data_IF_058367498794
#
_entry.id   IF_058367498794
#
_cell.length_a   1.000
_cell.length_b   1.000
_cell.length_c   1.000
_cell.angle_alpha   90.00
_cell.angle_beta   90.00
_cell.angle_gamma   90.00
#
_symmetry.space_group_name_H-M   'P 1'
#
loop_
_entity.id
_entity.type
_entity.pdbx_description
1 polymer ?
#
# COMPACT_ATOMS: atom_id res chain seq x y z
N UNK A 1 3.51 8.45 -3.38
CA UNK A 1 3.91 7.27 -4.31
C UNK A 1 5.07 6.37 -3.82
N UNK A 2 5.48 5.23 -4.20
CA UNK A 2 6.56 4.31 -3.83
C UNK A 2 7.97 5.49 -4.39
N UNK A 3 9.28 5.67 -3.76
CA UNK A 3 10.14 6.28 -4.03
C UNK A 3 11.45 5.37 -4.60
N UNK A 4 11.86 6.06 -5.34
CA UNK A 4 13.19 5.17 -5.84
C UNK A 4 13.84 5.19 -4.81
N UNK A 5 14.92 3.79 -4.72
CA UNK A 5 15.93 3.44 -3.71
C UNK A 5 14.98 3.09 -2.54
N UNK A 6 13.87 3.28 -1.83
CA UNK A 6 13.25 2.94 -0.70
C UNK A 6 12.86 1.62 -0.36
N UNK A 7 13.12 1.25 1.07
CA UNK A 7 12.90 -0.01 1.13
C UNK A 7 11.33 0.15 2.58
N UNK A 8 10.52 -0.59 1.60
CA UNK A 8 9.11 -0.54 2.48
C UNK A 8 9.29 -1.66 3.29
N UNK A 9 8.89 -1.50 4.47
CA UNK A 9 7.89 -2.83 5.09
C UNK A 9 6.28 -2.48 5.24
N UNK A 10 6.19 -3.48 4.34
CA UNK A 10 4.35 -3.91 5.41
C UNK A 10 4.54 -4.91 6.37
N UNK A 11 4.08 -5.06 7.41
CA UNK A 11 3.85 -5.90 8.62
C UNK A 11 2.39 -5.88 8.87
N UNK A 12 1.99 -7.33 9.52
CA UNK A 12 0.99 -7.62 9.99
C UNK A 12 1.14 -8.91 10.68
N UNK A 13 0.04 -9.39 11.37
CA UNK A 13 -0.12 -10.62 12.22
C UNK A 13 -0.60 -11.59 11.04
N UNK A 14 -0.06 -12.98 11.21
CA UNK A 14 -0.85 -13.88 10.18
C UNK A 14 -2.84 -13.55 9.48
N UNK A 15 -3.10 -13.87 8.55
CA UNK A 15 -4.45 -13.88 8.63
C UNK A 15 -5.06 -12.26 8.39
N UNK A 16 -4.15 -11.25 8.72
CA UNK A 16 -4.47 -9.83 8.12
C UNK A 16 -4.33 -9.34 6.79
N UNK A 17 -3.94 -10.27 5.82
CA UNK A 17 -4.12 -10.28 4.37
C UNK A 17 -2.53 -9.63 3.19
N UNK A 18 -1.91 -9.92 4.35
CA UNK A 18 -0.01 -9.02 3.82
C UNK A 18 -0.03 -9.44 2.32
N UNK A 19 -0.39 -10.86 2.13
CA UNK A 19 -0.32 -11.08 0.24
C UNK A 19 -0.88 -11.06 -0.54
N UNK A 20 -2.65 -10.51 0.24
CA UNK A 20 -3.80 -10.78 -0.69
C UNK A 20 -3.31 -9.03 -0.76
N UNK A 21 -2.96 -8.14 -0.14
CA UNK A 21 -2.69 -6.24 0.07
C UNK A 21 -1.92 -6.38 -1.18
N UNK A 22 -0.41 -7.25 -1.31
CA UNK A 22 0.62 -7.10 -2.55
C UNK A 22 0.14 -7.60 -3.73
N UNK A 23 -0.83 -8.79 -3.76
CA UNK A 23 -1.58 -9.10 -4.87
C UNK A 23 -2.37 -8.21 -5.74
N UNK A 24 -3.24 -7.25 -4.76
CA UNK A 24 -4.10 -6.24 -5.31
C UNK A 24 -3.41 -5.01 -5.75
N UNK A 25 -2.11 -4.66 -5.16
CA UNK A 25 -1.17 -3.60 -5.69
C UNK A 25 -0.22 -4.18 -6.57
N UNK A 26 -0.16 -5.24 -6.85
CA UNK A 26 0.93 -6.00 -8.14
C UNK A 26 0.08 -5.97 -9.35
N UNK A 27 -1.38 -6.58 -9.03
CA UNK A 27 -2.10 -5.96 -9.95
C UNK A 27 -2.82 -4.57 -10.54
N UNK A 28 -2.78 -3.52 -9.49
CA UNK A 28 -3.30 -2.49 -10.21
C UNK A 28 -2.00 -1.77 -10.73
N UNK A 29 -0.72 -1.93 -10.70
CA UNK A 29 0.74 -1.90 -11.31
C UNK A 29 0.68 -2.44 -12.20
N UNK A 30 1.07 -3.91 -12.62
CA UNK A 30 1.53 -4.86 -13.95
C UNK A 30 0.25 -4.96 -14.61
N UNK A 31 -1.25 -5.20 -14.43
CA UNK A 31 -2.47 -5.12 -14.74
C UNK A 31 -2.98 -3.79 -15.78
N UNK A 32 -3.55 -2.82 -14.66
CA UNK A 32 -3.88 -1.73 -14.88
C UNK A 32 -2.94 -0.76 -15.37
N UNK A 33 -2.13 -0.57 -14.23
CA UNK A 33 -0.78 0.77 -15.12
C UNK A 33 0.69 -0.01 -15.62
N UNK A 34 0.33 -1.36 -16.20
CA UNK A 34 1.87 -1.90 -16.73
C UNK A 34 3.14 -1.65 -16.52
N UNK A 35 2.84 -1.86 -15.31
CA UNK A 35 4.43 -1.13 -14.74
C UNK A 35 5.17 -2.57 -14.56
N UNK A 36 6.12 -3.03 -14.70
CA UNK A 36 6.74 -3.80 -14.36
C UNK A 36 7.04 -4.34 -12.97
N UNK A 37 6.39 -5.58 -12.58
CA UNK A 37 6.78 -5.68 -11.37
C UNK A 37 7.10 -7.52 -11.20
N UNK A 38 8.18 -7.07 -10.20
CA UNK A 38 8.41 -8.50 -9.76
C UNK A 38 8.63 -8.99 -8.78
N UNK A 39 7.60 -10.57 -8.25
CA UNK A 39 7.30 -10.92 -6.78
C UNK A 39 8.38 -12.11 -6.50
N UNK A 40 8.65 -11.97 -5.52
CA UNK A 40 9.41 -13.58 -4.67
C UNK A 40 8.63 -13.94 -3.73
N UNK A 41 7.89 -14.99 -3.82
CA UNK A 41 7.14 -15.64 -2.87
C UNK A 41 7.93 -16.94 -2.03
N UNK A 42 8.36 -16.60 -1.09
CA UNK A 42 9.10 -17.55 -0.47
C UNK A 42 7.63 -18.28 1.12
N UNK A 43 6.34 -17.95 0.93
CA UNK A 43 5.77 -19.07 1.12
C UNK A 43 4.75 -19.54 0.46
N UNK A 44 4.39 -19.08 -0.61
CA UNK A 44 3.71 -19.49 -1.38
C UNK A 44 4.15 -19.76 -2.58
N UNK A 45 3.64 -21.04 -3.59
CA UNK A 45 4.10 -21.82 -4.73
C UNK A 45 2.98 -20.94 -5.76
N UNK A 46 3.61 -20.76 -6.91
CA UNK A 46 3.02 -19.92 -8.08
C UNK A 46 1.77 -20.16 -8.36
N UNK A 47 1.39 -20.71 -8.57
CA UNK A 47 0.30 -21.68 -9.06
C UNK A 47 -0.60 -21.20 -8.05
N UNK A 48 -0.34 -20.89 -6.42
CA UNK A 48 -1.72 -20.52 -5.73
C UNK A 48 -1.64 -18.92 -5.74
N UNK A 49 -0.61 -18.42 -5.99
CA UNK A 49 -0.14 -16.86 -6.71
C UNK A 49 -1.24 -16.32 -7.70
N UNK A 50 -1.25 -17.23 -8.77
CA UNK A 50 -1.80 -17.02 -9.87
C UNK A 50 -3.32 -17.11 -10.00
N UNK A 51 -3.79 -18.10 -9.03
CA UNK A 51 -4.90 -18.67 -8.87
C UNK A 51 -5.62 -17.02 -7.85
N UNK A 52 -4.72 -16.94 -6.84
CA UNK A 52 -5.59 -15.28 -6.10
C UNK A 52 -5.21 -14.20 -7.09
N UNK A 53 -4.40 -13.94 -8.51
CA UNK A 53 -4.23 -12.95 -9.33
C UNK A 53 -5.91 -13.04 -10.23
N UNK A 54 -5.78 -14.43 -10.41
CA UNK A 54 -7.08 -14.63 -10.99
C UNK A 54 -8.36 -14.43 -10.28
N UNK A 55 -8.81 -14.82 -9.26
CA UNK A 55 -9.45 -13.92 -8.70
C UNK A 55 -9.87 -13.02 -8.16
N UNK A 56 -8.66 -12.09 -8.30
CA UNK A 56 -8.58 -10.64 -7.78
C UNK A 56 -9.01 -10.18 -9.19
N UNK A 57 -8.15 -10.42 -10.28
CA UNK A 57 -8.56 -9.82 -11.95
C UNK A 57 -9.84 -9.84 -12.51
N UNK A 58 -10.19 -11.13 -12.29
CA UNK A 58 -11.65 -11.76 -12.53
C UNK A 58 -12.75 -11.13 -11.48
N UNK A 59 -13.02 -11.23 -10.39
CA UNK A 59 -13.85 -10.66 -9.65
C UNK A 59 -15.01 -11.86 -9.32
N UNK A 60 -14.40 -12.86 -9.66
CA UNK A 60 -15.17 -14.24 -9.41
C UNK A 60 -14.64 -14.44 -8.09
N UNK A 61 -15.54 -15.03 -7.26
CA UNK A 61 -15.50 -15.65 -5.66
C UNK A 61 -14.75 -17.19 -6.03
N UNK A 62 -13.04 -17.81 -5.54
CA UNK A 62 -11.99 -18.49 -5.59
C UNK A 62 -12.77 -20.03 -5.63
N UNK A 63 -13.98 -19.90 -4.41
CA UNK A 63 -14.65 -21.27 -4.60
C UNK A 63 -15.46 -21.62 -5.54
N UNK A 64 -15.88 -20.53 -6.48
CA UNK A 64 -16.64 -21.07 -7.92
C UNK A 64 -15.56 -21.38 -8.52
N UNK A 65 -14.49 -20.99 -8.58
CA UNK A 65 -13.22 -21.48 -9.65
C UNK A 65 -12.48 -22.35 -9.73
N UNK A 66 -12.68 -22.89 -7.87
CA UNK A 66 -12.18 -24.29 -7.75
C UNK A 66 -12.95 -25.43 -7.82
N UNK A 67 -14.32 -24.92 -7.70
CA UNK A 67 -15.23 -25.86 -7.58
C UNK A 67 -15.82 -25.92 -9.46
N UNK A 68 -15.28 -24.97 -10.22
CA UNK A 68 -16.12 -25.04 -11.85
C UNK A 68 -17.48 -24.65 -11.59
N UNK A 69 -18.15 -24.42 -10.45
CA UNK A 69 -19.33 -23.83 -11.25
C UNK A 69 -19.78 -22.34 -10.98
N UNK A 70 -19.22 -21.90 -12.29
CA UNK A 70 -19.50 -20.98 -13.00
C UNK A 70 -21.03 -20.76 -13.46
N UNK A 71 -21.75 -19.96 -13.35
CA UNK A 71 -22.53 -19.52 -13.94
C UNK A 71 -22.43 -19.39 -16.08
N UNK A 72 -23.10 -19.17 -17.07
CA UNK A 72 -22.86 -19.18 -17.97
C UNK A 72 -22.22 -17.75 -18.56
N UNK A 73 -22.76 -16.52 -17.48
CA UNK A 73 -22.11 -15.26 -17.63
C UNK A 73 -20.79 -15.27 -16.97
N UNK A 74 -20.20 -15.58 -16.19
CA UNK A 74 -19.21 -15.47 -15.15
C UNK A 74 -18.34 -16.41 -16.15
N UNK A 75 -18.52 -17.76 -16.68
CA UNK A 75 -17.35 -18.16 -17.64
C UNK A 75 -17.01 -17.09 -18.99
N UNK A 76 -17.98 -16.42 -19.00
CA UNK A 76 -18.00 -15.11 -20.03
C UNK A 76 -16.64 -13.80 -19.64
N UNK A 77 -16.97 -13.98 -18.46
CA UNK A 77 -16.21 -13.04 -17.50
C UNK A 77 -15.23 -13.23 -17.29
N UNK A 78 -14.83 -14.52 -17.18
CA UNK A 78 -13.24 -15.35 -16.82
C UNK A 78 -12.32 -15.06 -17.84
N UNK A 79 -13.24 -15.40 -18.99
CA UNK A 79 -12.19 -15.73 -20.26
C UNK A 79 -12.28 -13.84 -21.31
N UNK A 80 -12.90 -13.24 -20.76
CA UNK A 80 -12.67 -11.53 -21.10
C UNK A 80 -11.20 -11.22 -20.11
N UNK A 81 -11.23 -11.14 -18.94
CA UNK A 81 -10.71 -10.41 -17.98
C UNK A 81 -9.09 -11.36 -17.73
N UNK A 82 -9.07 -12.89 -17.94
CA UNK A 82 -8.08 -13.33 -17.67
C UNK A 82 -6.89 -12.92 -19.00
N UNK A 83 -7.77 -12.22 -20.46
CA UNK A 83 -6.48 -11.41 -20.91
C UNK A 83 -5.89 -10.53 -20.61
N UNK A 84 -6.29 -10.15 -19.54
CA UNK A 84 -5.23 -8.71 -18.98
C UNK A 84 -4.02 -8.80 -18.41
N UNK A 85 -4.39 -10.49 -17.98
CA UNK A 85 -3.07 -11.53 -17.29
C UNK A 85 -2.23 -11.37 -18.21
N UNK A 86 -2.04 -12.27 -19.51
CA UNK A 86 -1.41 -12.58 -20.25
C UNK A 86 -0.37 -11.49 -20.87
N UNK A 87 -0.29 -10.54 -20.86
CA UNK A 87 0.60 -9.34 -20.97
C UNK A 87 1.06 -8.28 -19.85
N UNK A 88 0.53 -8.97 -18.72
CA UNK A 88 0.59 -7.96 -18.09
C UNK A 88 1.95 -8.44 -17.00
N UNK A 89 3.08 -7.44 -16.95
CA UNK A 89 4.71 -7.38 -16.85
C UNK A 89 4.74 -7.37 -15.36
N UNK A 90 4.23 -8.82 -14.81
CA UNK A 90 4.50 -9.25 -13.59
C UNK A 90 5.35 -10.60 -13.35
N UNK A 91 6.22 -10.70 -12.82
CA UNK A 91 7.81 -11.70 -13.08
C UNK A 91 7.12 -12.39 -11.21
N UNK A 92 6.82 -13.52 -11.20
CA UNK A 92 6.70 -14.37 -10.45
C UNK A 92 8.00 -15.51 -10.04
N UNK A 93 8.64 -15.29 -8.66
CA UNK A 93 9.47 -16.39 -8.45
C UNK A 93 8.93 -16.78 -7.23
N UNK A 94 8.78 -18.20 -7.17
CA UNK A 94 8.57 -18.96 -5.59
C UNK A 94 9.55 -19.99 -5.53
N UNK A 95 11.05 -19.52 -5.66
CA UNK A 95 12.20 -20.53 -5.09
C UNK A 95 12.06 -20.49 -3.01
N UNK A 96 11.48 -21.32 -3.28
CA UNK A 96 12.06 -21.57 -1.27
C UNK A 96 13.21 -21.02 -1.18
N UNK A 97 13.39 -20.87 0.19
CA UNK A 97 14.76 -20.33 1.41
C UNK A 97 15.93 -19.43 0.36
N UNK A 98 15.35 -18.23 -0.47
CA UNK A 98 16.09 -17.47 -1.56
C UNK A 98 17.43 -16.79 -0.25
N UNK A 99 18.25 -16.94 -0.79
CA UNK A 99 19.42 -16.11 -0.49
C UNK A 99 19.08 -14.66 -0.45
N UNK A 100 20.07 -13.88 0.10
CA UNK A 100 20.10 -12.18 -0.45
C UNK A 100 21.13 -12.38 -1.59
N UNK A 101 21.93 -13.06 -1.84
CA UNK A 101 22.95 -13.16 -3.17
C UNK A 101 22.12 -13.69 -4.27
N UNK A 102 21.22 -14.59 -4.11
CA UNK A 102 20.12 -15.31 -4.74
C UNK A 102 19.61 -14.05 -5.63
N UNK A 103 18.68 -12.96 -4.92
CA UNK A 103 17.84 -12.51 -5.02
C UNK A 103 18.67 -11.36 -6.07
N UNK A 104 19.55 -10.83 -5.39
CA UNK A 104 20.21 -9.71 -5.71
C UNK A 104 20.63 -10.08 -7.39
N UNK A 105 20.99 -11.62 -7.89
CA UNK A 105 20.91 -11.73 -8.81
C UNK A 105 19.88 -11.96 -9.48
N UNK A 106 18.73 -12.50 -9.70
CA UNK A 106 17.13 -12.64 -9.99
C UNK A 106 17.26 -11.15 -10.25
N UNK A 107 17.38 -10.31 -8.73
CA UNK A 107 16.70 -8.67 -9.63
C UNK A 107 17.59 -8.14 -10.31
N UNK A 108 19.11 -8.52 -10.47
CA UNK A 108 19.44 -7.39 -11.71
C UNK A 108 19.21 -7.79 -12.98
N UNK A 109 18.80 -9.57 -13.30
CA UNK A 109 18.55 -9.76 -14.47
C UNK A 109 17.14 -9.17 -14.38
N UNK A 110 16.28 -9.11 -13.86
CA UNK A 110 14.73 -8.78 -14.20
C UNK A 110 14.74 -7.05 -14.60
N UNK A 111 15.42 -6.61 -13.50
CA UNK A 111 15.73 -4.77 -13.68
C UNK A 111 16.46 -4.62 -15.29
N UNK A 112 17.48 -5.16 -15.72
CA UNK A 112 18.38 -4.88 -17.19
C UNK A 112 17.13 -5.73 -17.94
N UNK A 113 16.62 -7.10 -17.76
CA UNK A 113 16.18 -7.81 -18.99
C UNK A 113 14.75 -7.20 -18.97
N UNK A 114 14.23 -6.78 -18.10
CA UNK A 114 12.39 -6.71 -18.16
C UNK A 114 12.21 -5.25 -17.85
N UNK A 115 13.04 -4.56 -17.60
CA UNK A 115 12.98 -3.60 -16.87
C UNK A 115 12.22 -3.32 -15.82
N UNK A 116 12.13 -4.14 -14.91
CA UNK A 116 11.35 -4.27 -13.40
C UNK A 116 11.57 -2.72 -12.62
N UNK A 117 10.35 -1.87 -11.92
CA UNK A 117 10.68 -1.14 -11.75
C UNK A 117 9.61 -1.28 -9.80
N UNK A 118 9.71 -2.13 -9.21
CA UNK A 118 9.59 -2.62 -8.37
C UNK A 118 9.90 -4.14 -7.73
N UNK A 119 10.23 -4.31 -6.82
CA UNK A 119 9.94 -5.76 -6.34
C UNK A 119 9.52 -6.16 -5.16
N UNK A 120 9.01 -7.01 -4.46
CA UNK A 120 7.76 -7.24 -3.51
C UNK A 120 8.73 -8.82 -3.35
N UNK A 121 8.79 -9.21 -2.12
CA UNK A 121 9.19 -10.41 -1.50
C UNK A 121 8.44 -10.11 -0.07
N UNK A 122 7.56 -11.80 -0.26
CA UNK A 122 6.80 -12.33 0.78
C UNK A 122 7.41 -13.87 1.32
N UNK A 123 7.60 -13.51 2.25
CA UNK A 123 8.00 -12.49 3.67
C UNK A 123 9.70 -12.57 4.07
N UNK A 124 9.93 -11.86 4.69
CA UNK A 124 11.56 -11.53 4.28
C UNK A 124 12.00 -12.31 5.62
N UNK A 125 11.40 -12.37 6.86
CA UNK A 125 11.71 -14.00 7.60
C UNK A 125 11.94 -15.07 7.34
N UNK A 126 11.35 -15.70 5.81
CA UNK A 126 11.63 -16.86 5.19
C UNK A 126 13.58 -16.97 4.35
N UNK A 127 14.04 -15.66 4.13
CA UNK A 127 14.94 -15.71 3.94
C UNK A 127 16.37 -15.82 4.33
N UNK A 128 17.39 -16.01 3.89
CA UNK A 128 18.54 -16.15 4.75
C UNK A 128 19.61 -15.70 4.00
N UNK A 129 20.56 -15.70 5.08
CA UNK A 129 22.15 -14.84 4.45
C UNK A 129 22.87 -15.94 4.61
N UNK A 130 22.91 -16.61 3.46
CA UNK A 130 23.82 -18.10 2.83
C UNK A 130 25.18 -17.42 2.90
N UNK A 131 26.33 -18.35 3.26
CA UNK A 131 27.60 -18.25 3.42
C UNK A 131 28.04 -17.51 4.81
N UNK A 132 27.16 -16.82 5.71
CA UNK A 132 27.73 -16.18 6.97
C UNK A 132 26.95 -17.40 8.83
N UNK A 133 28.13 -16.93 9.11
CA UNK A 133 27.27 -17.75 10.60
C UNK A 133 27.11 -16.11 10.93
N UNK A 134 25.76 -16.31 11.82
CA UNK A 134 25.24 -15.46 12.97
C UNK A 134 24.61 -16.23 13.87
N UNK A 135 25.11 -15.90 15.30
CA UNK A 135 25.04 -15.87 16.92
C UNK A 135 23.48 -15.93 17.17
N UNK A 136 22.85 -15.29 16.34
CA UNK A 136 21.20 -15.07 16.44
C UNK A 136 20.40 -15.22 14.89
N UNK A 137 18.97 -15.66 15.15
CA UNK A 137 17.90 -15.00 14.08
C UNK A 137 18.29 -13.67 13.94
N UNK A 138 17.81 -12.82 15.09
CA UNK A 138 17.85 -11.37 14.75
C UNK A 138 19.17 -10.82 14.08
N UNK A 139 20.20 -11.46 14.38
CA UNK A 139 21.84 -10.61 12.99
C UNK A 139 21.53 -11.13 12.11
N UNK A 140 21.02 -12.09 11.74
CA UNK A 140 20.34 -12.45 10.34
C UNK A 140 19.31 -11.93 9.96
N UNK A 141 18.55 -11.62 10.35
CA UNK A 141 17.33 -10.73 9.84
C UNK A 141 17.80 -9.01 9.55
N UNK A 142 18.54 -8.31 10.25
CA UNK A 142 19.57 -7.07 10.67
C UNK A 142 20.22 -7.26 9.52
N UNK A 143 21.06 -8.31 8.77
CA UNK A 143 22.12 -8.43 8.10
C UNK A 143 21.46 -8.36 6.61
N UNK A 144 20.18 -9.02 6.77
CA UNK A 144 19.10 -9.28 5.61
C UNK A 144 18.73 -7.75 5.00
N UNK A 145 18.18 -7.14 5.96
CA UNK A 145 17.19 -6.19 5.75
C UNK A 145 18.44 -5.11 5.44
N UNK A 146 19.57 -4.67 6.06
CA UNK A 146 20.47 -3.78 5.27
C UNK A 146 20.82 -4.23 4.00
N UNK A 147 20.85 -5.46 3.59
CA UNK A 147 21.02 -5.64 1.98
C UNK A 147 20.73 -5.44 1.31
N UNK A 148 18.73 -5.81 1.57
CA UNK A 148 17.41 -5.02 0.91
C UNK A 148 17.47 -3.77 0.74
N UNK A 149 17.69 -2.93 1.55
CA UNK A 149 17.91 -1.65 1.81
C UNK A 149 19.45 -1.33 0.79
N UNK A 150 20.83 -1.71 0.54
CA UNK A 150 21.55 -1.60 -0.37
C UNK A 150 21.18 -2.09 -2.15
N UNK A 151 20.22 -2.84 -1.95
CA UNK A 151 20.15 -3.54 -3.33
C UNK A 151 19.03 -2.39 -3.63
N UNK A 152 18.22 -2.02 -2.84
CA UNK A 152 16.96 -1.22 -3.49
C UNK A 152 17.96 0.15 -4.27
N UNK A 153 19.17 0.83 -3.40
CA UNK A 153 19.74 1.86 -3.82
C UNK A 153 20.32 1.31 -4.80
N UNK A 154 21.19 0.35 -5.18
CA UNK A 154 22.10 -0.37 -6.31
C UNK A 154 21.09 -0.12 -7.45
N UNK A 155 19.62 -0.86 -7.72
CA UNK A 155 18.70 -0.96 -8.45
C UNK A 155 18.20 0.45 -8.92
N UNK A 156 18.17 1.49 -7.85
CA UNK A 156 17.60 2.83 -8.01
C UNK A 156 16.25 2.51 -8.01
N UNK A 157 15.46 1.41 -7.56
CA UNK A 157 14.10 0.93 -7.40
C UNK A 157 13.51 0.93 -5.98
N UNK A 158 12.23 0.77 -5.71
CA UNK A 158 11.51 0.58 -4.49
C UNK A 158 11.50 -1.32 -4.37
N UNK A 159 11.75 -1.39 -3.35
CA UNK A 159 11.67 -2.58 -2.64
C UNK A 159 10.67 -3.21 -1.48
N UNK A 160 9.69 -3.39 -1.70
CA UNK A 160 8.86 -3.65 -0.94
C UNK A 160 8.73 -5.50 0.11
N UNK A 161 9.28 -5.43 1.20
CA UNK A 161 9.17 -6.35 2.05
C UNK A 161 7.96 -6.79 3.09
N UNK A 162 7.59 -7.66 2.87
CA UNK A 162 6.36 -8.41 4.14
C UNK A 162 7.24 -8.56 4.87
N UNK A 163 6.21 -8.24 6.49
CA UNK A 163 6.93 -8.91 7.48
C UNK A 163 5.80 -9.42 8.50
N UNK A 164 6.09 -10.36 8.98
CA UNK A 164 5.60 -10.91 10.09
C UNK A 164 5.83 -10.47 11.95
N UNK A 165 4.43 -9.82 12.86
CA UNK A 165 4.53 -9.01 13.90
C UNK A 165 4.37 -10.09 14.94
N UNK A 166 5.45 -9.66 16.36
CA UNK A 166 5.46 -10.36 17.13
C UNK A 166 4.07 -10.75 17.79
N UNK A 167 3.87 -11.94 17.81
CA UNK A 167 2.85 -12.11 18.67
C UNK A 167 2.00 -11.50 19.97
N UNK A 168 2.97 -10.75 20.59
CA UNK A 168 2.82 -9.82 21.64
C UNK A 168 1.62 -8.48 21.66
N UNK A 169 1.21 -8.19 19.86
CA UNK A 169 0.18 -7.35 19.61
C UNK A 169 -1.22 -8.33 20.17
N UNK A 170 -1.41 -9.75 19.97
CA UNK A 170 -2.66 -10.50 19.89
C UNK A 170 -3.05 -10.78 21.74
N UNK A 171 -2.34 -10.41 22.36
CA UNK A 171 -2.37 -10.37 24.34
C UNK A 171 -2.86 -9.18 24.70
N UNK A 172 -2.72 -8.19 24.06
CA UNK A 172 -2.70 -6.87 24.38
C UNK A 172 -4.25 -6.58 24.71
N UNK A 173 -4.81 -5.99 25.73
CA UNK A 173 -6.50 -5.35 25.77
C UNK A 173 -6.95 -4.09 25.41
N UNK A 174 -8.06 -4.00 25.29
CA UNK A 174 -8.90 -3.08 24.20
C UNK A 174 -8.74 -3.15 23.07
N UNK A 175 -9.71 -2.03 22.32
CA UNK A 175 -9.91 -2.25 20.86
C UNK A 175 -8.46 -1.66 20.59
N UNK A 176 -7.96 -0.35 21.09
CA UNK A 176 -6.58 0.01 20.54
C UNK A 176 -5.25 -0.46 20.74
N UNK A 177 -5.21 -1.60 22.18
CA UNK A 177 -4.21 -2.32 21.92
C UNK A 177 -4.32 -3.51 21.46
N UNK A 178 -5.03 -4.01 20.10
CA UNK A 178 -4.97 -4.37 18.83
C UNK A 178 -3.99 -3.79 18.05
N UNK A 179 -4.53 -2.81 18.06
CA UNK A 179 -3.77 -1.89 16.96
C UNK A 179 -1.81 -2.08 16.94
N UNK A 180 -1.06 -2.46 15.65
CA UNK A 180 0.23 -2.66 15.57
C UNK A 180 1.01 -1.11 15.96
N UNK A 181 2.35 -1.15 16.50
CA UNK A 181 2.89 -0.45 16.82
C UNK A 181 4.67 -0.69 16.42
N UNK A 182 5.77 -0.08 16.24
CA UNK A 182 6.95 -0.20 15.51
C UNK A 182 7.46 -1.05 16.57
N UNK A 183 7.42 -1.17 17.90
CA UNK A 183 8.20 -1.88 18.90
C UNK A 183 7.30 -3.24 18.58
N UNK A 184 6.13 -3.59 17.88
CA UNK A 184 6.00 -5.04 17.50
C UNK A 184 6.13 -5.64 16.09
N UNK A 185 7.61 -5.04 15.87
CA UNK A 185 8.83 -5.42 14.97
C UNK A 185 10.06 -6.13 15.94
N UNK A 186 10.09 -5.77 16.86
CA UNK A 186 10.88 -5.66 18.39
C UNK A 186 11.87 -7.13 17.95
N UNK A 187 11.58 -8.23 17.49
CA UNK A 187 12.55 -9.37 16.90
C UNK A 187 13.52 -8.89 15.77
N UNK A 188 13.22 -7.20 15.10
CA UNK A 188 14.12 -6.76 14.24
C UNK A 188 14.40 -5.35 14.18
N UNK A 189 14.66 -4.99 15.51
CA UNK A 189 14.84 -3.78 15.40
C UNK A 189 15.31 -2.94 14.27
N UNK A 190 16.65 -4.05 13.69
CA UNK A 190 17.31 -3.13 12.92
C UNK A 190 16.46 -3.43 11.17
N UNK A 191 15.28 -3.61 10.99
CA UNK A 191 14.22 -3.49 9.92
C UNK A 191 14.10 -2.22 10.16
N UNK A 192 13.59 -1.67 11.47
CA UNK A 192 12.83 -0.35 11.46
C UNK A 192 13.66 0.61 11.16
N UNK A 193 15.25 0.34 11.87
CA UNK A 193 15.95 1.49 11.22
C UNK A 193 16.33 1.88 9.68
N UNK A 194 16.66 0.03 9.21
CA UNK A 194 16.65 0.13 7.83
C UNK A 194 16.05 0.77 6.77
N UNK A 195 14.36 0.84 7.36
CA UNK A 195 13.24 0.74 6.29
C UNK A 195 13.19 2.52 6.53
N UNK A 196 12.70 3.15 4.89
CA UNK A 196 12.70 4.29 4.74
C UNK A 196 11.27 4.43 5.41
N UNK A 197 10.15 3.49 4.83
CA UNK A 197 8.25 3.09 5.47
C UNK A 197 8.59 2.22 6.10
N UNK A 198 7.70 2.46 7.09
CA UNK A 198 6.74 1.32 7.69
C UNK A 198 5.50 1.13 7.79
N UNK A 199 4.77 0.39 7.06
CA UNK A 199 3.35 0.14 6.67
C UNK A 199 2.93 -1.13 7.87
N UNK A 200 1.72 -0.42 8.28
CA UNK A 200 1.02 -1.83 9.24
C UNK A 200 -0.60 -2.03 8.68
N UNK A 201 -0.78 -3.48 8.41
CA UNK A 201 -2.24 -3.74 7.76
C UNK A 201 -3.06 -4.02 8.96
N UNK A 202 -3.75 -3.50 9.54
CA UNK A 202 -4.68 -4.34 10.64
C UNK A 202 -6.07 -4.27 10.37
N UNK A 203 -6.94 -4.84 10.60
CA UNK A 203 -8.57 -5.27 10.41
C UNK A 203 -9.21 -5.68 12.00
N UNK A 204 -9.65 -4.64 12.28
CA UNK A 204 -10.40 -4.89 13.61
C UNK A 204 -11.17 -6.27 14.07
N UNK A 205 -12.16 -6.28 12.54
CA UNK A 205 -13.21 -7.88 12.46
C UNK A 205 -12.14 -9.11 12.70
N UNK A 206 -10.67 -9.24 12.26
CA UNK A 206 -10.01 -10.01 12.79
C UNK A 206 -9.91 -10.31 14.07
N UNK A 207 -10.22 -9.30 15.01
CA UNK A 207 -10.28 -9.48 16.29
C UNK A 207 -11.78 -9.48 17.04
N UNK A 208 -12.45 -9.55 16.72
CA UNK A 208 -13.88 -9.16 16.70
C UNK A 208 -14.29 -8.40 17.49
N UNK A 209 -13.85 -7.09 16.45
CA UNK A 209 -14.03 -5.80 16.81
C UNK A 209 -14.92 -5.77 15.55
N UNK A 210 -16.35 -5.53 15.67
CA UNK A 210 -17.51 -5.06 14.58
C UNK A 210 -18.20 -3.59 14.65
N UNK A 211 -17.87 -2.98 15.11
CA UNK A 211 -17.64 -1.13 15.76
C UNK A 211 -16.57 -0.45 16.13
N UNK A 212 -16.96 0.71 15.75
CA UNK A 212 -15.91 1.87 16.47
C UNK A 212 -16.62 2.17 17.55
N UNK A 213 -16.01 3.31 18.28
CA UNK A 213 -16.36 3.83 19.42
C UNK A 213 -17.68 4.99 19.02
N UNK A 214 -17.92 5.20 17.64
CA UNK A 214 -19.47 6.19 17.43
C UNK A 214 -20.62 5.09 16.90
N UNK A 215 -19.73 3.74 16.64
CA UNK A 215 -20.72 2.46 16.37
C UNK A 215 -21.13 2.20 14.93
N UNK A 216 -19.92 2.81 13.98
CA UNK A 216 -20.12 2.68 12.66
C UNK A 216 -19.34 1.42 12.45
N UNK A 217 -20.28 0.39 11.69
CA UNK A 217 -19.69 -1.00 11.55
C UNK A 217 -17.88 -0.94 10.56
N UNK A 218 -17.44 -1.87 11.30
CA UNK A 218 -15.77 -2.28 11.02
C UNK A 218 -15.71 -3.44 9.99
N UNK A 219 -16.58 -4.22 9.72
CA UNK A 219 -17.13 -5.19 8.89
C UNK A 219 -16.30 -4.39 7.68
N UNK A 220 -15.29 -5.51 6.93
CA UNK A 220 -14.64 -5.12 5.81
C UNK A 220 -13.51 -4.15 5.49
N UNK A 221 -13.29 -3.47 6.82
CA UNK A 221 -12.39 -2.28 6.66
C UNK A 221 -11.20 -2.66 7.22
N UNK A 222 -10.08 -2.17 6.59
CA UNK A 222 -8.99 -2.57 6.84
C UNK A 222 -7.58 -0.97 7.10
N UNK A 223 -7.56 -0.91 8.22
CA UNK A 223 -6.47 0.08 8.48
C UNK A 223 -5.14 -0.59 7.91
N UNK A 224 -4.66 0.65 6.82
CA UNK A 224 -3.25 1.03 6.63
C UNK A 224 -2.43 2.19 7.60
N UNK A 225 -1.99 1.25 8.53
CA UNK A 225 -1.48 2.63 9.21
C UNK A 225 -0.11 3.25 8.58
N UNK A 226 0.65 3.97 7.81
CA UNK A 226 1.37 4.55 8.10
C UNK A 226 2.51 5.12 9.46
N UNK A 227 3.05 3.78 9.77
CA UNK A 227 4.04 4.26 11.25
C UNK A 227 5.45 5.17 11.35
N UNK A 228 5.79 4.65 10.22
CA UNK A 228 7.40 5.67 9.45
C UNK A 228 6.89 6.16 8.65
N UNK A 229 8.08 7.25 8.81
CA UNK A 229 8.15 7.51 6.85
C UNK A 229 9.36 8.63 7.18
N UNK A 230 10.36 8.16 6.59
CA UNK A 230 11.78 9.01 6.72
C UNK A 230 11.65 10.38 5.29
N UNK A 231 11.00 10.84 4.28
CA UNK A 231 10.70 11.70 3.56
C UNK A 231 9.04 12.35 3.83
N UNK A 232 8.57 11.63 4.56
CA UNK A 232 6.83 11.94 5.11
C UNK A 232 5.97 11.91 5.87
N UNK A 233 4.75 12.32 5.85
CA UNK A 233 3.67 12.28 7.18
C UNK A 233 3.43 10.53 7.38
N UNK A 234 3.40 10.57 9.32
CA UNK A 234 2.84 9.46 9.45
C UNK A 234 1.42 9.31 9.35
N UNK A 235 0.41 8.43 9.31
CA UNK A 235 -1.13 8.44 9.81
C UNK A 235 -1.62 7.32 8.88
N UNK A 236 -2.90 7.30 8.68
CA UNK A 236 -3.85 6.27 8.52
C UNK A 236 -4.58 6.15 7.08
N UNK A 237 -4.56 5.19 6.41
CA UNK A 237 -5.90 5.41 5.43
C UNK A 237 -6.76 3.85 5.51
N UNK A 238 -7.48 3.83 5.33
CA UNK A 238 -8.66 2.84 5.49
C UNK A 238 -9.14 2.70 4.36
N UNK A 239 -8.77 1.11 3.99
CA UNK A 239 -9.50 0.25 2.66
C UNK A 239 -10.63 -0.41 3.12
N UNK A 240 -10.98 -0.98 1.71
CA UNK A 240 -12.21 -2.07 2.12
C UNK A 240 -11.20 -3.58 1.64
N UNK A 241 -11.71 -4.48 2.38
CA UNK A 241 -11.55 -6.06 2.17
C UNK A 241 -12.41 -6.82 1.59
N UNK A 242 -12.37 -7.20 0.50
CA UNK A 242 -13.37 -8.00 -0.17
C UNK A 242 -12.67 -9.45 0.46
N UNK A 243 -13.25 -10.14 1.63
CA UNK A 243 -12.52 -11.55 2.13
C UNK A 243 -12.95 -12.57 0.30
N UNK A 244 -14.13 -12.64 -0.52
CA UNK A 244 -14.80 -13.36 -1.22
C UNK A 244 -13.67 -14.03 -2.34
N UNK A 245 -12.94 -12.54 -2.67
CA UNK A 245 -11.76 -12.25 -3.60
C UNK A 245 -10.56 -12.04 -2.86
N UNK A 246 -10.14 -11.68 -1.63
CA UNK A 246 -9.12 -11.90 -1.18
C UNK A 246 -8.25 -10.41 -1.45
N UNK A 247 -9.26 -9.48 -1.98
CA UNK A 247 -8.93 -8.50 -2.39
C UNK A 247 -8.88 -6.94 -1.41
N UNK A 248 -7.83 -5.76 -1.97
CA UNK A 248 -8.13 -4.34 -1.01
C UNK A 248 -8.58 -3.92 -2.32
N UNK A 249 -9.59 -2.97 -1.87
CA UNK A 249 -9.80 -1.48 -2.85
C UNK A 249 -10.45 -0.56 -1.89
N UNK A 250 -10.31 1.25 -2.29
CA UNK A 250 -10.66 1.87 -2.20
C UNK A 250 -12.35 2.10 -1.52
N UNK A 251 -12.55 2.49 -0.77
CA UNK A 251 -13.63 2.59 0.34
C UNK A 251 -14.95 3.11 -0.80
N UNK A 252 -14.59 3.76 -1.61
CA UNK A 252 -15.85 4.41 -2.66
C UNK A 252 -16.08 3.43 -3.58
N UNK A 253 -15.07 2.57 -4.35
CA UNK A 253 -15.48 1.59 -4.93
C UNK A 253 -16.70 0.56 -4.55
N UNK A 254 -17.72 0.96 -4.05
CA UNK A 254 -19.05 0.53 -3.62
C UNK A 254 -19.69 0.46 -5.15
N UNK A 255 -19.71 -0.66 -5.96
CA UNK A 255 -20.65 -0.45 -7.30
C UNK A 255 -21.86 -0.01 -7.15
N UNK A 256 -22.20 1.15 -7.88
CA UNK A 256 -23.48 1.43 -7.93
C UNK A 256 -24.95 1.19 -7.94
N UNK A 257 -24.39 -0.30 -7.30
CA UNK A 257 -26.06 -1.31 -7.14
C UNK A 257 -26.34 -1.32 -5.91
N UNK A 258 -25.42 -0.65 -4.88
CA UNK A 258 -25.87 -1.06 -3.21
C UNK A 258 -26.59 0.51 -3.00
N UNK A 259 -27.59 0.86 -2.99
CA UNK A 259 -28.10 2.05 -2.58
C UNK A 259 -28.50 1.58 -0.89
N UNK A 260 -27.91 2.70 -0.05
CA UNK A 260 -27.75 2.63 1.45
C UNK A 260 -27.07 3.81 1.63
N UNK A 261 -27.31 5.34 2.05
CA UNK A 261 -26.38 5.64 1.91
C UNK A 261 -25.33 5.40 3.46
N UNK A 262 -24.42 5.88 2.91
CA UNK A 262 -23.36 6.46 4.29
C UNK A 262 -22.08 7.88 3.43
N UNK A 263 -22.34 8.64 4.17
CA UNK A 263 -21.43 9.71 3.06
C UNK A 263 -19.96 9.79 4.50
N UNK A 264 -19.06 9.08 4.03
CA UNK A 264 -17.77 8.67 4.15
C UNK A 264 -17.20 10.20 4.31
N UNK A 265 -16.96 10.88 5.02
CA UNK A 265 -15.97 12.23 5.36
C UNK A 265 -14.17 11.28 5.00
N UNK A 266 -14.01 12.02 3.91
CA UNK A 266 -12.36 12.01 3.84
C UNK A 266 -11.70 12.91 4.53
N UNK A 267 -11.06 12.37 5.62
CA UNK A 267 -9.92 13.60 6.42
C UNK A 267 -8.70 13.38 6.03
N UNK A 268 -8.55 14.63 5.24
CA UNK A 268 -7.17 15.04 4.19
C UNK A 268 -6.60 15.67 5.29
N UNK A 269 -5.44 15.06 5.49
CA UNK A 269 -4.10 15.58 6.64
C UNK A 269 -3.42 16.13 6.08
N UNK A 270 -3.80 17.70 5.80
CA UNK A 270 -2.65 18.71 5.23
C UNK A 270 -1.15 18.27 5.21
N UNK A 271 -0.43 18.65 4.37
CA UNK A 271 1.28 18.70 4.52
C UNK A 271 1.81 19.72 5.67
N UNK A 272 2.02 19.67 7.06
CA UNK A 272 2.74 20.76 7.81
C UNK A 272 3.48 21.52 7.07
N UNK A 273 4.16 21.46 5.97
CA UNK A 273 5.33 21.70 5.43
C UNK A 273 5.02 23.31 4.94
N UNK A 274 3.65 23.81 4.57
CA UNK A 274 3.13 24.46 3.81
C UNK A 274 2.30 25.79 5.00
N UNK A 275 2.70 25.49 6.36
CA UNK A 275 2.00 26.37 6.77
C UNK A 275 2.65 27.58 7.34
N UNK A 276 3.37 28.14 7.26
CA UNK A 276 4.88 29.62 7.57
C UNK A 276 5.10 30.03 6.52
N UNK A 277 3.90 30.19 5.86
CA UNK A 277 4.01 31.21 4.28
C UNK A 277 2.75 32.00 3.97
N UNK A 278 2.00 32.43 4.73
CA UNK A 278 0.50 33.20 4.28
C UNK A 278 0.85 34.86 4.85
N UNK A 279 0.95 35.72 4.08
CA UNK A 279 0.81 37.12 4.78
C UNK A 279 0.03 37.34 4.97
N UNK A 280 -0.10 37.72 6.37
CA UNK A 280 -1.67 38.60 6.80
C UNK A 280 -2.16 40.10 6.05
N UNK A 281 -2.78 39.38 5.14
CA UNK A 281 -3.58 41.09 4.55
C UNK A 281 -4.54 41.43 5.70
N UNK A 282 -4.09 42.60 5.81
CA UNK A 282 -5.21 43.46 6.72
C UNK A 282 -6.64 43.51 6.53
N UNK A 283 -7.18 43.64 7.54
CA UNK A 283 -8.80 43.81 7.04
C UNK A 283 -9.43 45.26 7.24
N UNK A 284 -9.44 45.62 5.95
CA UNK A 284 -10.22 46.91 5.65
C UNK A 284 -11.63 46.86 6.64
N UNK A 285 -11.77 47.94 7.32
CA UNK A 285 -13.23 47.90 8.25
C UNK A 285 -14.23 48.48 7.70
N UNK A 286 -15.50 48.29 7.42
CA UNK A 286 -16.25 48.18 7.31
C UNK A 286 -17.04 49.72 7.85
N UNK A 287 -16.93 50.93 7.32
CA UNK A 287 -18.02 51.54 7.92
C UNK A 287 -17.65 52.74 6.64
N UNK A 288 -18.19 52.58 5.94
CA UNK A 288 -18.71 54.28 5.02
C UNK A 288 -19.83 54.41 4.36
N UNK A 289 -20.90 54.60 5.19
CA UNK A 289 -22.45 55.01 4.71
C UNK A 289 -22.61 55.84 3.55
N UNK A 290 -23.72 55.21 2.98
CA UNK A 290 -24.18 56.26 1.21
C UNK A 290 -24.13 57.70 1.63
N UNK A 291 -23.94 58.11 0.39
CA UNK A 291 -23.86 59.59 0.02
C UNK A 291 -24.24 59.96 -1.55
N UNK A 292 -24.77 59.98 -2.39
CA UNK A 292 -24.38 59.85 -3.60
C UNK A 292 -24.37 61.47 -4.06
N UNK A 293 -23.52 61.65 -5.32
CA UNK A 293 -24.16 62.51 -6.38
C UNK A 293 -23.17 62.17 -7.59
N UNK A 294 -24.03 62.28 -8.68
CA UNK A 294 -23.25 61.79 -10.00
C UNK A 294 -22.59 63.32 -10.32
N UNK A 295 -21.73 62.94 -11.62
CA UNK A 295 -21.04 64.09 -12.18
C UNK A 295 -19.72 63.29 -13.22
N UNK A 296 -20.16 63.86 -14.41
CA UNK A 296 -19.66 63.81 -16.24
C UNK A 296 -18.30 63.05 -15.97
N UNK A 297 -18.07 62.95 -17.25
CA UNK A 297 -16.67 62.39 -18.22
C UNK A 297 -16.59 63.79 -18.70
N UNK A 298 -15.33 64.06 -19.11
CA UNK A 298 -14.47 64.05 -20.28
C UNK A 298 -13.40 63.68 -20.59
N UNK A 299 -13.41 63.59 -21.72
CA UNK A 299 -12.46 62.88 -22.95
C UNK A 299 -11.17 63.11 -23.24
N UNK A 300 -10.21 62.50 -23.46
CA UNK A 300 -8.77 63.01 -23.99
C UNK A 300 -7.81 63.48 -23.70
N UNK A 301 -6.64 62.60 -24.13
CA UNK A 301 -5.22 62.69 -25.09
C UNK A 301 -3.98 62.22 -24.28
N UNK A 302 -3.61 61.31 -25.30
CA UNK A 302 -2.18 61.18 -25.82
C UNK A 302 -0.84 61.37 -25.03
N UNK A 303 -0.56 60.21 -25.23
CA UNK A 303 1.25 60.52 -25.82
C UNK A 303 2.21 59.49 -24.80
N UNK A 304 2.55 58.33 -25.58
CA UNK A 304 3.71 57.90 -24.73
C UNK A 304 4.82 58.88 -25.45
N UNK A 305 6.51 58.72 -25.02
CA UNK A 305 7.49 57.81 -24.74
C UNK A 305 8.33 57.16 -23.94
N UNK A 306 8.70 56.22 -23.94
CA UNK A 306 9.88 55.71 -23.79
C UNK A 306 10.07 54.17 -23.47
#
# INVERSE_FOLDING_TARGET
GWQNSDLVIIAARPAMGKTAFVLSMAKNMAVNAKIPVALFSLEMANVQLVNRLIVNVCEIPGEKIKSGQLAPYEWGQLDYKIKELYDAPLYVDDTPSLSVFELRTKARRLVREHGVKIIIIDYLQLMNASGMSFGSRQEEVSTISRSLKGLAKELNIPIIALSQLNRGVESREGIDGKRPQLSDLRESGAIEQDADMVLFIHRPERYGIMEDSMGNSLKGIADIIIAKHRNGAVGEIQLRFRNELAQFCDLEEVSPFASGGSTVKTVTFGSRMNEDAAPQMPQLDSDFQEGGKSFENPANSSKAPF
#
